data_IF_730443240646
#
_entry.id   IF_730443240646
#
_cell.length_a   1.000
_cell.length_b   1.000
_cell.length_c   1.000
_cell.angle_alpha   90.00
_cell.angle_beta   90.00
_cell.angle_gamma   90.00
#
_symmetry.space_group_name_H-M   'P 1'
#
loop_
_entity.id
_entity.type
_entity.pdbx_description
1 polymer ?
#
# COMPACT_ATOMS: atom_id res chain seq x y z
N UNK A 1 -22.06 15.01 -4.71
CA UNK A 1 -22.23 14.18 -5.57
C UNK A 1 -21.64 12.71 -5.03
N UNK A 2 -22.33 11.86 -5.22
CA UNK A 2 -22.33 10.71 -4.83
C UNK A 2 -21.37 9.08 -5.52
N UNK A 3 -20.30 9.45 -4.90
CA UNK A 3 -19.41 8.00 -5.07
C UNK A 3 -20.14 6.94 -4.68
N UNK A 4 -20.32 6.30 -5.18
CA UNK A 4 -21.07 4.42 -5.08
C UNK A 4 -19.11 3.90 -5.10
N UNK A 5 -19.04 3.58 -3.98
CA UNK A 5 -18.10 2.45 -4.08
C UNK A 5 -18.45 1.16 -4.81
N UNK A 6 -17.56 0.52 -5.34
CA UNK A 6 -17.94 -0.45 -6.52
C UNK A 6 -16.61 -1.46 -5.61
N UNK A 7 -16.97 -2.26 -4.86
CA UNK A 7 -15.44 -3.07 -4.80
C UNK A 7 -15.77 -4.11 -6.05
N UNK A 8 -14.74 -4.26 -7.14
CA UNK A 8 -14.72 -5.28 -7.85
C UNK A 8 -13.78 -6.53 -7.58
N UNK A 9 -15.13 -7.44 -7.50
CA UNK A 9 -14.97 -8.89 -6.97
C UNK A 9 -14.87 -9.24 -8.20
N UNK A 10 -13.26 -9.94 -8.77
CA UNK A 10 -12.91 -10.15 -9.92
C UNK A 10 -13.27 -11.96 -9.48
N UNK A 11 -14.18 -12.61 -9.90
CA UNK A 11 -14.26 -13.84 -10.02
C UNK A 11 -13.46 -14.69 -10.80
N UNK A 12 -12.81 -14.95 -10.32
CA UNK A 12 -11.86 -16.26 -11.29
C UNK A 12 -12.11 -17.42 -11.60
N UNK A 13 -12.85 -17.76 -12.83
CA UNK A 13 -13.03 -18.92 -13.47
C UNK A 13 -12.46 -20.08 -13.34
N UNK A 14 -12.04 -21.21 -12.85
CA UNK A 14 -11.09 -22.86 -13.20
C UNK A 14 -11.47 -22.86 -14.57
N UNK A 15 -10.80 -22.96 -15.63
CA UNK A 15 -11.08 -24.09 -16.82
C UNK A 15 -9.96 -25.00 -16.61
N UNK A 16 -10.05 -26.19 -16.38
CA UNK A 16 -9.09 -27.06 -16.30
C UNK A 16 -9.24 -27.54 -17.82
N UNK A 17 -7.71 -27.67 -18.19
CA UNK A 17 -7.32 -28.76 -19.42
C UNK A 17 -6.60 -29.39 -19.43
N UNK A 18 -6.51 -30.44 -19.25
CA UNK A 18 -5.96 -31.87 -19.54
C UNK A 18 -5.04 -32.16 -20.74
N UNK A 19 -3.92 -31.65 -21.17
CA UNK A 19 -3.04 -31.94 -22.69
C UNK A 19 -2.42 -32.58 -22.33
N UNK A 20 -1.91 -33.86 -22.72
CA UNK A 20 0.07 -34.82 -22.23
C UNK A 20 0.68 -34.28 -23.49
N UNK A 21 2.08 -34.23 -22.93
CA UNK A 21 2.75 -34.20 -23.07
C UNK A 21 3.32 -34.30 -24.40
N UNK A 22 3.97 -33.66 -24.81
CA UNK A 22 5.72 -34.30 -25.81
C UNK A 22 6.78 -32.99 -25.74
N UNK A 23 8.21 -33.77 -25.44
CA UNK A 23 9.82 -32.96 -24.86
C UNK A 23 9.41 -32.82 -26.45
N UNK A 24 10.71 -32.00 -26.80
CA UNK A 24 11.23 -31.97 -27.74
C UNK A 24 13.00 -31.49 -27.45
N UNK A 25 13.78 -32.25 -27.09
CA UNK A 25 15.12 -32.05 -26.87
C UNK A 25 16.08 -30.56 -27.83
N UNK A 26 16.40 -30.10 -27.29
CA UNK A 26 17.08 -29.12 -28.12
C UNK A 26 17.75 -27.70 -27.31
N UNK A 27 19.32 -28.46 -26.77
CA UNK A 27 20.24 -27.67 -26.42
C UNK A 27 20.30 -26.36 -27.00
N UNK A 28 19.61 -25.05 -26.39
CA UNK A 28 20.15 -23.83 -26.74
C UNK A 28 20.49 -23.22 -25.86
N UNK A 29 21.72 -22.38 -26.56
CA UNK A 29 22.86 -21.92 -25.65
C UNK A 29 22.58 -20.79 -24.43
N UNK A 30 23.03 -20.69 -23.47
CA UNK A 30 23.23 -19.69 -22.66
C UNK A 30 23.90 -18.74 -23.12
N UNK A 31 22.58 -18.09 -23.58
CA UNK A 31 22.97 -16.30 -24.08
C UNK A 31 23.46 -15.48 -22.73
N UNK A 32 24.82 -14.93 -22.83
CA UNK A 32 25.78 -14.47 -21.60
C UNK A 32 24.81 -13.41 -21.25
N UNK A 33 24.27 -12.82 -20.10
CA UNK A 33 23.82 -11.49 -19.57
C UNK A 33 24.22 -10.38 -20.31
N UNK A 34 23.74 -9.66 -20.80
CA UNK A 34 24.42 -8.42 -21.38
C UNK A 34 25.08 -7.37 -20.15
N UNK A 35 26.12 -7.06 -21.05
CA UNK A 35 26.74 -6.26 -19.14
C UNK A 35 26.65 -5.05 -19.28
N UNK A 36 25.58 -4.42 -20.12
CA UNK A 36 25.03 -2.64 -19.89
C UNK A 36 24.48 -3.76 -19.32
N UNK A 37 23.64 -1.91 -17.96
CA UNK A 37 23.03 -2.10 -17.06
C UNK A 37 21.75 -1.37 -18.23
N UNK A 38 20.95 -2.68 -19.05
CA UNK A 38 19.97 -1.74 -19.77
C UNK A 38 18.52 -0.75 -18.99
N UNK A 39 18.74 0.36 -19.61
CA UNK A 39 18.01 1.11 -19.41
C UNK A 39 16.61 0.59 -18.61
N UNK A 40 16.01 0.35 -17.93
CA UNK A 40 14.36 0.13 -17.53
C UNK A 40 13.40 1.09 -18.47
N UNK A 41 12.77 0.24 -19.25
CA UNK A 41 11.35 0.79 -20.21
C UNK A 41 10.29 -0.16 -19.96
N UNK A 42 9.11 0.40 -20.62
CA UNK A 42 7.68 0.20 -20.26
C UNK A 42 8.06 -1.64 -21.22
N UNK A 43 8.92 -2.03 -21.84
CA UNK A 43 9.10 -3.52 -22.64
C UNK A 43 10.08 -4.43 -21.79
N UNK A 44 10.65 -3.65 -20.81
CA UNK A 44 11.82 -4.94 -19.89
C UNK A 44 11.50 -5.20 -19.27
N UNK A 45 10.75 -4.37 -18.24
CA UNK A 45 10.72 -4.04 -16.78
C UNK A 45 9.77 -5.55 -16.26
N UNK A 46 9.11 -6.01 -16.94
CA UNK A 46 8.69 -7.24 -16.45
C UNK A 46 9.66 -8.19 -16.53
N UNK A 47 10.30 -8.07 -17.42
CA UNK A 47 11.61 -9.33 -17.38
C UNK A 47 12.99 -9.39 -16.45
N UNK A 48 12.99 -7.72 -16.63
CA UNK A 48 13.84 -7.34 -15.61
C UNK A 48 13.58 -7.65 -13.88
N UNK A 49 12.54 -7.31 -13.27
CA UNK A 49 12.10 -7.91 -12.22
C UNK A 49 12.10 -9.15 -12.07
N UNK A 50 11.92 -10.15 -13.08
CA UNK A 50 11.53 -11.05 -12.61
C UNK A 50 12.55 -12.01 -12.74
N UNK A 51 13.08 -11.48 -13.73
CA UNK A 51 14.83 -12.71 -13.36
C UNK A 51 15.36 -12.10 -11.70
N UNK A 52 14.95 -11.45 -10.87
CA UNK A 52 15.30 -10.84 -9.93
C UNK A 52 14.76 -11.50 -8.53
N UNK A 53 13.45 -11.93 -9.22
CA UNK A 53 12.30 -12.66 -8.08
C UNK A 53 13.08 -14.33 -7.32
N UNK A 54 13.09 -14.56 -5.99
CA UNK A 54 13.47 -15.42 -5.82
C UNK A 54 12.07 -15.93 -4.86
N UNK A 55 12.27 -17.75 -5.41
CA UNK A 55 11.00 -18.53 -4.70
C UNK A 55 11.89 -19.18 -3.85
N UNK A 56 10.71 -19.69 -3.03
CA UNK A 56 11.61 -20.72 -1.60
C UNK A 56 10.70 -21.96 -1.36
N UNK A 57 11.07 -22.70 -0.29
CA UNK A 57 10.25 -23.63 -0.29
C UNK A 57 8.63 -23.27 0.55
N UNK A 58 9.21 -22.48 1.78
CA UNK A 58 8.39 -21.73 1.92
C UNK A 58 8.41 -20.28 1.90
N UNK A 59 6.35 -19.90 1.50
CA UNK A 59 6.43 -18.44 0.92
C UNK A 59 5.55 -17.59 1.89
N UNK A 60 5.53 -17.38 3.13
CA UNK A 60 4.89 -16.93 4.05
C UNK A 60 3.86 -15.60 3.22
N UNK A 61 2.99 -15.33 3.87
CA UNK A 61 1.89 -14.79 3.57
C UNK A 61 1.66 -14.01 4.40
N UNK A 62 1.38 -13.18 5.34
CA UNK A 62 0.77 -12.25 6.42
C UNK A 62 -0.67 -11.28 5.92
N UNK A 63 -1.35 -11.43 6.81
CA UNK A 63 -2.66 -10.90 6.65
C UNK A 63 -3.01 -10.01 8.16
N UNK A 64 -3.60 -8.80 7.66
CA UNK A 64 -4.86 -8.24 8.97
C UNK A 64 -6.03 -8.81 8.68
N UNK A 65 -6.98 -9.53 10.16
CA UNK A 65 -8.18 -9.66 9.77
C UNK A 65 -8.58 -8.17 10.97
N UNK A 66 -9.16 -7.14 10.09
CA UNK A 66 -9.80 -6.32 11.13
C UNK A 66 -11.43 -6.12 10.95
N UNK A 67 -11.57 -5.80 12.58
CA UNK A 67 -12.71 -5.60 13.13
C UNK A 67 -12.46 -3.47 13.49
N UNK A 68 -13.64 -3.11 13.54
CA UNK A 68 -13.93 -2.00 14.15
C UNK A 68 -15.32 -1.77 14.40
N UNK A 69 -15.81 -1.36 15.60
CA UNK A 69 -17.17 -0.76 16.10
C UNK A 69 -16.74 0.91 16.60
N UNK A 70 -17.83 1.56 16.30
CA UNK A 70 -17.87 3.06 16.45
C UNK A 70 -16.90 3.73 16.53
N UNK A 71 -15.93 3.48 15.35
CA UNK A 71 -14.78 4.64 14.92
C UNK A 71 -14.25 4.43 13.23
N UNK A 72 -13.64 5.24 12.85
CA UNK A 72 -12.31 5.05 12.02
C UNK A 72 -11.49 4.63 12.03
N UNK A 73 -10.31 3.92 11.36
CA UNK A 73 -8.99 4.06 11.43
C UNK A 73 -7.99 4.02 10.53
N UNK A 74 -7.21 3.86 10.65
CA UNK A 74 -5.60 3.97 9.93
C UNK A 74 -4.87 2.91 10.76
N UNK A 75 -4.64 2.24 9.77
CA UNK A 75 -3.86 0.73 10.39
C UNK A 75 -2.25 1.04 9.40
N UNK A 76 -0.97 0.95 10.43
CA UNK A 76 0.11 1.17 9.80
C UNK A 76 1.34 0.02 10.46
N UNK A 77 1.89 -0.51 9.30
CA UNK A 77 2.69 -1.66 9.87
C UNK A 77 4.16 -1.37 9.54
N UNK A 78 5.20 -1.40 10.41
CA UNK A 78 6.55 -0.65 10.47
C UNK A 78 6.29 0.97 10.28
N UNK A 79 5.48 1.51 10.85
CA UNK A 79 5.13 3.04 10.15
C UNK A 79 5.08 3.29 9.04
N UNK A 80 4.46 2.36 8.01
CA UNK A 80 3.86 2.36 6.53
C UNK A 80 1.97 1.83 6.77
N UNK A 81 1.68 2.99 6.27
CA UNK A 81 0.30 3.00 6.17
C UNK A 81 -0.41 1.53 5.18
N UNK A 82 -0.88 0.86 5.55
CA UNK A 82 -1.29 -0.27 5.06
C UNK A 82 -3.07 -0.51 4.82
N UNK A 83 -3.74 0.49 5.84
CA UNK A 83 -5.03 0.31 5.67
C UNK A 83 -5.57 1.70 6.01
N UNK A 84 -6.94 2.17 5.87
CA UNK A 84 -7.50 3.22 6.15
C UNK A 84 -9.16 3.28 6.00
N UNK A 85 -9.90 3.36 7.07
CA UNK A 85 -11.59 3.01 6.89
C UNK A 85 -11.64 4.51 7.26
N UNK A 86 -12.64 5.14 6.12
CA UNK A 86 -13.34 6.32 6.10
C UNK A 86 -15.37 5.71 5.70
N UNK A 87 -15.84 4.42 6.21
CA UNK A 87 -16.92 3.70 5.96
C UNK A 87 -17.31 3.29 7.51
N UNK A 88 -18.26 3.37 7.69
CA UNK A 88 -19.17 2.77 8.59
C UNK A 88 -19.04 0.83 8.81
N UNK A 89 -18.66 0.41 7.64
CA UNK A 89 -18.80 -1.10 7.64
C UNK A 89 -16.98 -1.53 7.56
N UNK A 90 -17.05 -3.03 8.01
CA UNK A 90 -15.84 -3.64 8.15
C UNK A 90 -15.28 -4.13 7.37
N UNK A 91 -13.99 -4.33 7.04
CA UNK A 91 -13.29 -4.96 5.74
C UNK A 91 -13.53 -6.15 5.84
N UNK A 92 -14.15 -7.08 4.84
CA UNK A 92 -14.45 -8.26 4.42
C UNK A 92 -13.42 -9.68 4.79
N UNK A 93 -12.41 -8.97 3.83
CA UNK A 93 -11.37 -9.80 3.25
C UNK A 93 -9.69 -9.35 4.36
N UNK A 94 -9.66 -10.31 4.29
CA UNK A 94 -7.81 -9.82 5.24
C UNK A 94 -7.37 -9.06 4.19
N UNK A 95 -6.21 -8.39 4.89
CA UNK A 95 -5.45 -7.20 4.69
C UNK A 95 -4.00 -8.16 3.94
N UNK A 96 -3.57 -7.79 3.05
CA UNK A 96 -2.10 -8.01 3.05
C UNK A 96 -1.29 -7.26 3.33
N UNK A 97 -0.37 -7.72 3.88
CA UNK A 97 1.40 -6.78 4.81
C UNK A 97 2.15 -6.84 4.22
N UNK A 98 2.49 -8.05 3.70
CA UNK A 98 4.03 -8.20 3.03
C UNK A 98 5.01 -7.14 2.78
N UNK A 99 4.26 -6.59 1.86
CA UNK A 99 5.15 -5.38 1.23
C UNK A 99 5.47 -3.99 2.19
N UNK A 100 5.11 -4.06 3.46
CA UNK A 100 5.55 -3.68 4.15
C UNK A 100 6.71 -4.24 5.44
N UNK A 101 6.45 -5.58 5.31
CA UNK A 101 7.40 -6.37 6.03
C UNK A 101 8.58 -6.38 5.28
N UNK A 102 9.77 -6.15 5.36
CA UNK A 102 11.43 -6.23 4.99
C UNK A 102 12.15 -7.14 4.92
N UNK A 103 12.16 -7.91 5.97
CA UNK A 103 12.82 -9.00 6.66
C UNK A 103 12.01 -9.09 7.99
N UNK A 104 12.61 -10.71 8.26
CA UNK A 104 12.47 -11.46 9.06
C UNK A 104 12.74 -10.47 10.66
N UNK A 105 11.83 -10.76 11.28
CA UNK A 105 12.06 -9.83 13.14
C UNK A 105 10.41 -9.63 13.32
N UNK A 106 11.14 -8.53 14.43
CA UNK A 106 9.69 -8.06 15.32
C UNK A 106 9.14 -6.86 14.09
N UNK A 107 7.68 -6.90 14.10
CA UNK A 107 7.16 -5.84 13.06
C UNK A 107 6.02 -4.99 14.14
N UNK A 108 5.75 -4.00 13.65
CA UNK A 108 5.13 -3.11 14.58
C UNK A 108 3.78 -2.61 13.88
N UNK A 109 2.62 -3.02 14.51
CA UNK A 109 1.30 -2.58 14.14
C UNK A 109 1.09 -1.21 15.21
N UNK A 110 0.82 0.02 14.47
CA UNK A 110 0.42 0.94 14.53
C UNK A 110 -1.16 1.33 14.34
N UNK A 111 -2.24 1.48 15.46
CA UNK A 111 -3.48 1.91 14.83
C UNK A 111 -3.71 2.85 15.30
N UNK A 112 -4.70 3.98 14.57
CA UNK A 112 -4.96 5.57 14.82
C UNK A 112 -6.85 5.13 15.00
N UNK A 113 -7.16 5.61 15.74
CA UNK A 113 -8.49 5.56 15.89
C UNK A 113 -9.26 7.13 16.11
N UNK A 114 -9.89 7.22 15.27
CA UNK A 114 -11.08 8.62 15.36
C UNK A 114 -12.23 8.24 15.76
N UNK A 115 -13.34 9.43 16.15
CA UNK A 115 -14.61 9.39 15.78
C UNK A 115 -15.36 9.31 14.37
N UNK A 116 -16.73 8.36 14.36
CA UNK A 116 -17.51 8.14 13.17
C UNK A 116 -17.93 10.01 12.46
N UNK A 117 -17.58 10.91 13.02
CA UNK A 117 -17.74 12.14 13.12
C UNK A 117 -19.48 11.98 12.29
N UNK A 118 -19.89 12.44 11.21
CA UNK A 118 -20.66 12.94 10.47
C UNK A 118 -21.13 11.17 9.69
N UNK A 119 -20.38 10.19 9.79
CA UNK A 119 -21.03 9.40 8.65
C UNK A 119 -21.98 8.50 8.95
N UNK A 120 -22.81 8.45 10.55
CA UNK A 120 -23.78 8.06 10.26
C UNK A 120 -25.06 9.17 9.70
N UNK A 121 -24.88 9.87 9.70
CA UNK A 121 -26.00 11.11 9.06
C UNK A 121 -25.53 10.82 7.36
N UNK A 122 -24.51 10.70 7.31
CA UNK A 122 -24.55 11.08 5.28
C UNK A 122 -24.57 9.45 5.34
N UNK A 123 -24.49 8.31 5.83
CA UNK A 123 -24.95 7.23 5.49
C UNK A 123 -26.55 7.02 5.68
N UNK A 124 -27.07 7.09 6.82
CA UNK A 124 -28.25 6.93 6.63
C UNK A 124 -29.02 7.96 6.60
N UNK A 125 -29.31 9.50 7.16
CA UNK A 125 -29.40 10.34 7.08
C UNK A 125 -30.14 10.76 7.92
N UNK A 126 -29.89 10.24 9.26
CA UNK A 126 -29.87 10.55 10.68
C UNK A 126 -28.99 10.46 11.43
N UNK A 127 -29.24 10.39 12.87
CA UNK A 127 -28.07 10.65 14.05
C UNK A 127 -26.66 12.21 14.29
N UNK A 128 -26.34 11.98 14.95
CA UNK A 128 -25.45 13.10 15.84
C UNK A 128 -24.65 13.39 15.02
N UNK A 129 -23.11 14.17 15.23
CA UNK A 129 -22.20 14.40 14.76
C UNK A 129 -21.41 13.63 16.53
N UNK A 130 -20.38 12.70 16.21
CA UNK A 130 -19.51 11.82 16.99
C UNK A 130 -18.33 12.76 16.90
N UNK A 131 -18.14 13.34 18.00
CA UNK A 131 -16.72 14.53 17.66
C UNK A 131 -15.66 13.39 18.70
N UNK A 132 -16.17 12.56 19.52
CA UNK A 132 -15.32 11.73 20.41
C UNK A 132 -15.56 10.43 20.27
N UNK A 133 -14.28 9.20 20.68
CA UNK A 133 -14.58 8.16 20.59
C UNK A 133 -15.27 7.69 21.96
N UNK A 134 -16.26 6.91 21.67
CA UNK A 134 -17.14 5.96 22.59
C UNK A 134 -16.67 5.25 23.92
N UNK A 135 -17.25 4.70 25.02
CA UNK A 135 -17.12 3.52 25.70
C UNK A 135 -17.21 2.40 24.50
N UNK A 136 -18.05 2.16 23.70
CA UNK A 136 -18.28 1.25 22.79
C UNK A 136 -17.00 1.53 21.54
N UNK A 137 -16.05 2.35 21.30
CA UNK A 137 -15.29 2.32 20.15
C UNK A 137 -14.72 0.58 20.61
N UNK A 138 -13.98 -0.18 19.47
CA UNK A 138 -12.97 -0.85 19.66
C UNK A 138 -12.75 -1.40 18.42
N UNK A 139 -11.23 -2.19 18.40
CA UNK A 139 -10.52 -2.30 17.30
C UNK A 139 -9.74 -3.61 17.72
N UNK A 140 -10.44 -4.86 17.04
CA UNK A 140 -9.53 -6.11 17.04
C UNK A 140 -8.71 -6.33 15.28
N UNK A 141 -7.87 -6.73 15.91
CA UNK A 141 -6.82 -7.07 14.63
C UNK A 141 -6.29 -8.57 15.31
N UNK A 142 -6.74 -9.61 13.90
CA UNK A 142 -5.42 -11.12 14.35
C UNK A 142 -4.71 -11.14 13.28
N UNK A 143 -3.44 -11.28 13.31
CA UNK A 143 -2.52 -11.48 12.68
C UNK A 143 -2.65 -12.84 11.99
N UNK A 144 -2.75 -13.31 10.97
CA UNK A 144 -2.41 -14.45 10.34
C UNK A 144 -1.72 -14.76 9.37
N UNK A 145 -1.17 -15.63 8.95
CA UNK A 145 -0.20 -16.34 8.51
C UNK A 145 -0.35 -17.34 7.43
N UNK A 146 -0.45 -17.47 5.99
CA UNK A 146 -0.84 -18.45 5.00
C UNK A 146 1.04 -18.82 4.40
N UNK A 147 0.76 -20.16 3.57
CA UNK A 147 1.75 -20.32 2.86
C UNK A 147 1.13 -19.99 1.48
N UNK A 148 2.15 -19.56 0.49
CA UNK A 148 1.33 -19.18 -0.76
C UNK A 148 1.68 -20.57 -1.26
N UNK A 149 2.51 -21.42 -1.22
CA UNK A 149 2.64 -22.66 -1.79
C UNK A 149 2.12 -23.90 -1.24
N UNK A 150 1.60 -23.74 -0.25
CA UNK A 150 0.13 -24.61 0.51
C UNK A 150 -1.25 -24.03 -0.47
N UNK A 151 -2.14 -24.78 0.36
CA UNK A 151 -3.34 -24.34 0.75
C UNK A 151 -3.97 -22.89 1.07
N UNK A 152 -5.37 -22.09 -0.09
CA UNK A 152 -4.77 -20.68 0.99
C UNK A 152 -6.06 -20.65 1.37
N UNK A 153 -7.23 -21.30 2.22
CA UNK A 153 -8.50 -21.67 2.71
C UNK A 153 -8.68 -20.67 3.78
N UNK A 154 -9.78 -20.79 4.26
CA UNK A 154 -9.59 -20.30 5.79
C UNK A 154 -9.53 -21.58 6.77
N UNK A 155 -9.32 -22.25 6.53
CA UNK A 155 -8.96 -23.43 7.36
C UNK A 155 -7.35 -23.49 7.41
N UNK A 156 -6.92 -23.40 6.02
CA UNK A 156 -5.03 -23.29 6.50
C UNK A 156 -4.64 -22.20 6.87
N UNK A 157 -5.63 -20.87 7.63
CA UNK A 157 -4.91 -19.90 8.30
C UNK A 157 -4.31 -20.42 9.98
N UNK A 158 -2.45 -19.88 9.67
CA UNK A 158 -2.20 -20.04 10.96
C UNK A 158 -2.49 -18.65 11.60
N UNK A 159 -2.51 -17.87 13.14
CA UNK A 159 -2.88 -17.48 13.62
C UNK A 159 -1.92 -17.03 14.07
N UNK A 160 -1.09 -16.30 14.10
CA UNK A 160 -0.25 -15.46 14.96
C UNK A 160 -0.24 -14.58 15.97
N UNK A 161 -1.10 -14.20 15.90
CA UNK A 161 -1.66 -12.66 17.29
C UNK A 161 -3.09 -12.42 17.46
N UNK A 162 -3.95 -12.41 18.19
CA UNK A 162 -5.15 -11.53 18.43
C UNK A 162 -4.61 -10.17 19.05
N UNK A 163 -5.28 -9.22 18.65
CA UNK A 163 -5.04 -8.32 19.98
C UNK A 163 -6.15 -7.26 19.43
N UNK A 164 -6.47 -6.76 20.72
CA UNK A 164 -7.78 -5.67 20.94
C UNK A 164 -6.97 -3.99 21.44
N UNK A 165 -8.25 -3.71 21.09
CA UNK A 165 -7.30 -1.72 21.44
C UNK A 165 -7.45 -2.17 23.07
N UNK A 166 -6.62 -0.77 23.53
CA UNK A 166 -6.49 -1.32 25.06
C UNK A 166 -7.64 -0.66 26.05
N UNK A 167 -8.11 -0.92 27.14
CA UNK A 167 -8.74 -0.91 28.51
C UNK A 167 -8.42 -0.18 29.44
N UNK A 168 -8.94 0.59 30.09
CA UNK A 168 -8.56 1.09 31.03
C UNK A 168 -8.95 0.34 32.28
N UNK A 169 -9.58 -0.69 32.57
CA UNK A 169 -10.32 -1.30 33.82
C UNK A 169 -9.90 -3.18 34.18
N UNK A 170 -9.65 -2.96 35.05
CA UNK A 170 -9.26 -4.43 35.13
C UNK A 170 -9.95 -5.92 34.95
N UNK A 171 -11.41 -5.45 34.46
CA UNK A 171 -12.41 -6.10 33.41
C UNK A 171 -12.27 -6.07 32.28
N UNK A 172 -11.60 -5.25 31.33
CA UNK A 172 -11.17 -5.39 30.18
C UNK A 172 -12.54 -4.52 29.33
N UNK A 173 -13.45 -3.55 30.36
CA UNK A 173 -15.09 -3.34 29.55
C UNK A 173 -14.35 -1.98 29.28
N UNK A 174 -14.14 -0.93 29.79
CA UNK A 174 -14.06 0.58 29.29
C UNK A 174 -12.79 0.97 28.47
N UNK A 175 -13.10 1.25 27.23
CA UNK A 175 -11.81 1.35 26.42
C UNK A 175 -10.82 2.74 26.68
N UNK A 176 -9.43 2.41 26.66
CA UNK A 176 -8.99 3.24 27.73
C UNK A 176 -9.00 4.73 26.37
N UNK A 177 -9.52 4.98 25.60
CA UNK A 177 -9.10 6.12 24.27
C UNK A 177 -10.91 6.87 24.45
N UNK A 178 -12.02 6.88 25.70
CA UNK A 178 -13.23 7.14 25.51
C UNK A 178 -12.73 8.73 26.04
N UNK A 179 -13.79 9.24 25.52
CA UNK A 179 -13.83 10.60 25.38
C UNK A 179 -12.82 11.23 25.02
N UNK A 180 -11.85 10.90 23.95
CA UNK A 180 -10.91 11.63 23.47
C UNK A 180 -11.21 11.60 21.49
N UNK A 181 -11.25 12.85 21.59
CA UNK A 181 -11.18 13.43 19.85
C UNK A 181 -10.16 12.37 19.13
N UNK A 182 -9.01 11.49 19.32
CA UNK A 182 -8.09 11.04 18.70
C UNK A 182 -7.17 9.28 19.72
N UNK A 183 -6.87 8.46 19.41
CA UNK A 183 -6.14 7.71 20.35
C UNK A 183 -5.67 6.90 19.37
N UNK A 184 -4.28 6.56 19.79
CA UNK A 184 -3.06 5.36 18.95
C UNK A 184 -2.31 4.35 20.03
N UNK A 185 -2.42 3.60 19.34
CA UNK A 185 -1.65 2.74 20.26
C UNK A 185 -0.68 1.94 19.33
N UNK A 186 0.02 0.57 19.59
CA UNK A 186 1.20 -0.03 19.23
C UNK A 186 0.92 -1.45 19.90
N UNK A 187 0.88 -2.66 19.05
CA UNK A 187 1.42 -3.73 19.34
C UNK A 187 2.19 -4.45 18.11
N UNK A 188 3.14 -5.40 18.66
CA UNK A 188 4.08 -5.78 18.10
C UNK A 188 3.82 -7.93 17.59
N UNK A 189 4.29 -7.75 16.29
CA UNK A 189 4.32 -9.85 16.16
C UNK A 189 5.25 -10.14 15.61
N UNK A 190 6.27 -11.20 15.89
CA UNK A 190 7.07 -11.18 14.75
C UNK A 190 6.73 -12.62 13.92
N UNK A 191 7.12 -11.81 12.76
CA UNK A 191 7.39 -12.45 11.01
C UNK A 191 8.30 -12.98 10.38
N UNK A 192 8.65 -14.39 9.80
CA UNK A 192 9.51 -14.79 9.40
C UNK A 192 9.34 -14.97 7.99
N UNK A 193 9.60 -14.11 6.86
CA UNK A 193 10.40 -14.12 5.48
C UNK A 193 11.61 -14.54 5.08
N UNK A 194 11.37 -15.47 4.17
CA UNK A 194 13.42 -16.11 3.76
C UNK A 194 13.76 -14.60 2.93
N UNK A 195 13.59 -13.47 2.64
CA UNK A 195 14.07 -12.57 1.90
C UNK A 195 14.30 -11.25 2.76
N UNK A 196 15.47 -10.53 2.52
CA UNK A 196 15.74 -9.16 3.08
C UNK A 196 15.66 -8.18 2.08
N UNK A 197 14.83 -7.54 2.32
CA UNK A 197 14.49 -6.27 1.40
C UNK A 197 14.89 -4.55 1.77
N UNK A 198 15.61 -4.86 2.68
CA UNK A 198 16.18 -3.31 3.70
C UNK A 198 16.85 -2.52 2.29
N UNK A 199 17.78 -3.21 1.84
CA UNK A 199 18.76 -2.40 0.82
C UNK A 199 17.87 -2.04 -0.20
N UNK A 200 16.71 -2.36 -0.59
CA UNK A 200 16.69 -2.33 -1.86
C UNK A 200 14.98 -1.24 -1.59
N UNK A 201 15.21 -0.85 -0.46
CA UNK A 201 13.64 -0.13 -0.18
C UNK A 201 14.16 1.09 1.12
N UNK A 202 12.81 1.35 1.06
CA UNK A 202 12.77 2.27 2.48
C UNK A 202 12.88 1.82 3.41
N UNK A 203 13.90 0.85 3.86
CA UNK A 203 14.30 0.03 4.92
C UNK A 203 16.22 0.95 4.88
N UNK A 204 16.47 1.24 4.39
CA UNK A 204 17.82 1.86 3.87
C UNK A 204 17.93 3.28 3.74
N UNK A 205 16.34 4.11 3.97
CA UNK A 205 16.14 5.53 3.43
C UNK A 205 16.91 6.82 4.56
N UNK A 206 17.58 7.63 4.21
CA UNK A 206 17.88 9.04 4.87
C UNK A 206 16.19 9.09 5.73
N UNK A 207 17.23 9.80 6.86
CA UNK A 207 15.97 11.00 7.78
C UNK A 207 15.73 11.42 6.96
N UNK A 208 14.58 11.87 6.27
CA UNK A 208 14.06 12.70 5.34
C UNK A 208 13.86 14.25 6.63
N UNK A 209 13.52 13.86 7.76
CA UNK A 209 12.93 15.02 8.66
C UNK A 209 14.39 15.88 8.90
N UNK A 210 15.85 15.55 8.84
CA UNK A 210 16.26 16.33 8.85
C UNK A 210 16.83 17.42 7.86
N UNK A 211 16.35 17.25 6.48
CA UNK A 211 16.27 18.32 5.34
C UNK A 211 15.34 19.67 5.82
N UNK A 212 15.77 20.45 5.47
CA UNK A 212 15.04 21.29 5.26
C UNK A 212 13.29 21.47 4.34
N UNK A 213 12.49 21.69 5.26
CA UNK A 213 11.04 21.09 4.81
C UNK A 213 10.31 21.66 3.87
N UNK A 214 11.35 23.17 3.49
CA UNK A 214 10.18 23.66 2.20
C UNK A 214 11.16 22.74 1.31
N UNK A 215 12.80 22.93 1.24
CA UNK A 215 13.12 21.92 0.09
C UNK A 215 12.45 20.56 -0.27
N UNK A 216 12.61 20.17 1.18
CA UNK A 216 11.85 18.55 0.46
C UNK A 216 10.48 19.14 -0.13
N UNK A 217 9.52 19.56 0.53
CA UNK A 217 8.44 19.74 -0.16
C UNK A 217 8.24 20.13 -1.29
N UNK A 218 9.40 21.07 -1.72
CA UNK A 218 9.25 21.62 -3.42
C UNK A 218 10.03 20.78 -4.23
N UNK A 219 11.01 20.10 -3.84
CA UNK A 219 11.42 18.72 -4.20
C UNK A 219 10.04 17.49 -4.71
N UNK A 220 9.37 17.22 -3.60
CA UNK A 220 8.42 16.55 -3.72
C UNK A 220 6.99 16.89 -5.16
N UNK A 221 6.74 18.00 -4.34
CA UNK A 221 6.12 19.03 -5.69
C UNK A 221 6.47 18.67 -7.05
N UNK A 222 7.86 18.85 -7.33
CA UNK A 222 8.30 18.52 -8.43
C UNK A 222 8.37 17.51 -9.17
N UNK A 223 8.43 16.28 -8.41
CA UNK A 223 8.02 15.15 -8.27
C UNK A 223 7.11 14.46 -9.03
N UNK A 224 5.85 15.03 -8.09
CA UNK A 224 4.46 14.89 -8.32
C UNK A 224 3.82 15.04 -9.46
N UNK A 225 4.40 16.56 -9.58
CA UNK A 225 3.89 17.25 -10.82
C UNK A 225 4.54 16.24 -12.06
N UNK A 226 6.01 16.69 -12.42
CA UNK A 226 6.58 15.78 -13.52
C UNK A 226 5.58 14.12 -13.55
N UNK A 227 5.27 13.51 -12.76
CA UNK A 227 4.14 12.62 -12.44
C UNK A 227 3.45 12.26 -13.48
N UNK A 228 2.69 13.42 -12.68
CA UNK A 228 1.33 13.42 -13.45
C UNK A 228 1.25 13.91 -14.84
N UNK A 229 2.22 14.81 -15.23
CA UNK A 229 2.41 15.24 -16.54
C UNK A 229 2.91 13.85 -17.25
N UNK A 230 3.36 13.38 -17.13
CA UNK A 230 4.16 12.11 -18.00
C UNK A 230 3.04 10.86 -17.69
N UNK A 231 2.21 10.94 -16.84
CA UNK A 231 1.05 10.15 -16.44
C UNK A 231 0.30 10.21 -17.72
N UNK A 232 0.07 11.61 -17.93
CA UNK A 232 -1.07 12.13 -18.66
C UNK A 232 -0.65 12.04 -20.54
N UNK A 233 0.59 12.16 -20.36
CA UNK A 233 1.00 11.89 -21.63
C UNK A 233 1.07 10.57 -22.41
N UNK A 234 0.74 9.45 -21.29
CA UNK A 234 1.19 8.03 -21.35
C UNK A 234 2.79 7.62 -21.76
N UNK A 235 2.96 8.16 -20.92
CA UNK A 235 4.96 7.96 -21.11
C UNK A 235 5.13 6.69 -20.35
N UNK A 236 4.92 5.71 -20.97
CA UNK A 236 5.00 4.32 -20.81
C UNK A 236 7.00 3.73 -19.86
N UNK A 237 7.39 4.70 -20.41
CA UNK A 237 8.79 4.12 -20.16
C UNK A 237 9.17 5.04 -19.08
N UNK A 238 8.99 6.17 -18.75
CA UNK A 238 8.78 7.06 -17.62
C UNK A 238 8.01 6.17 -16.46
N UNK A 239 7.08 5.65 -16.54
CA UNK A 239 6.12 5.22 -15.35
C UNK A 239 7.07 3.71 -15.58
N UNK A 240 7.61 3.02 -16.08
CA UNK A 240 8.54 1.76 -15.96
C UNK A 240 8.88 2.27 -15.26
N UNK A 241 10.29 3.10 -15.21
CA UNK A 241 11.73 3.65 -14.12
C UNK A 241 10.97 3.94 -13.42
N UNK A 242 9.61 4.68 -13.10
CA UNK A 242 9.42 5.03 -11.59
C UNK A 242 8.78 3.67 -10.88
N UNK A 243 8.16 3.10 -11.25
CA UNK A 243 7.74 2.12 -10.81
C UNK A 243 8.73 0.49 -10.78
N UNK A 244 9.86 0.40 -10.85
CA UNK A 244 10.11 -0.19 -11.31
C UNK A 244 10.45 -0.68 -9.68
N UNK A 245 11.08 -0.02 -8.67
CA UNK A 245 11.79 -0.56 -7.60
C UNK A 245 10.85 -0.56 -6.33
N UNK A 246 9.85 -0.34 -6.78
CA UNK A 246 8.27 -0.55 -5.85
C UNK A 246 7.45 -1.67 -6.43
N UNK A 247 7.76 -2.08 -7.26
CA UNK A 247 7.23 -3.40 -7.93
C UNK A 247 8.14 -4.34 -7.79
N UNK A 248 9.42 -4.38 -7.74
CA UNK A 248 10.02 -5.15 -7.24
C UNK A 248 9.53 -5.93 -5.81
N UNK A 249 9.90 -5.26 -5.10
CA UNK A 249 10.08 -4.82 -3.84
C UNK A 249 8.53 -5.64 -3.75
N UNK A 250 7.30 -5.13 -3.99
CA UNK A 250 6.08 -5.37 -3.84
C UNK A 250 6.25 -7.52 -4.80
N UNK A 251 6.59 -7.67 -5.92
CA UNK A 251 6.60 -8.52 -6.43
C UNK A 251 7.49 -9.65 -5.35
N UNK A 252 8.44 -9.59 -4.66
CA UNK A 252 9.68 -10.23 -3.63
C UNK A 252 8.65 -10.50 -2.48
N UNK A 253 8.39 -9.28 -1.78
CA UNK A 253 7.47 -9.79 -1.16
C UNK A 253 6.07 -10.56 -0.79
N UNK A 254 5.69 -10.77 -1.89
CA UNK A 254 4.21 -11.56 -2.55
C UNK A 254 4.64 -12.97 -2.81
N UNK A 255 6.01 -13.05 -3.49
CA UNK A 255 6.44 -14.03 -4.04
C UNK A 255 6.09 -14.65 -5.31
N UNK A 256 5.86 -12.91 -6.29
CA UNK A 256 4.83 -13.59 -7.52
C UNK A 256 5.65 -13.89 -8.90
N UNK A 257 5.16 -14.30 -9.23
CA UNK A 257 5.77 -15.05 -10.87
C UNK A 257 5.49 -14.06 -11.80
N UNK A 258 6.27 -14.30 -12.98
CA UNK A 258 6.48 -13.51 -13.78
C UNK A 258 4.96 -12.88 -14.81
N UNK A 259 4.04 -13.86 -14.87
CA UNK A 259 3.02 -13.54 -15.08
C UNK A 259 1.74 -12.74 -14.17
N UNK A 260 2.20 -12.71 -12.71
CA UNK A 260 1.42 -12.03 -11.28
C UNK A 260 2.05 -10.90 -11.95
N UNK A 261 3.40 -10.59 -12.40
CA UNK A 261 4.26 -9.23 -12.71
C UNK A 261 3.65 -8.45 -13.74
N UNK A 262 3.54 -9.26 -14.84
CA UNK A 262 2.79 -9.16 -15.69
C UNK A 262 1.11 -8.26 -15.82
N UNK A 263 0.53 -9.04 -14.88
CA UNK A 263 -1.06 -8.42 -14.50
C UNK A 263 -0.89 -7.66 -13.84
N UNK A 264 -0.24 -6.85 -12.92
CA UNK A 264 0.34 -5.76 -12.14
C UNK A 264 0.67 -4.56 -13.22
N UNK A 265 1.17 -4.64 -14.41
CA UNK A 265 1.90 -3.77 -15.08
C UNK A 265 0.88 -3.89 -16.16
N UNK A 266 -0.13 -4.63 -16.60
CA UNK A 266 -1.09 -4.31 -17.56
C UNK A 266 -2.00 -3.36 -16.94
N UNK A 267 -2.14 -3.74 -15.80
CA UNK A 267 -3.45 -2.82 -14.85
C UNK A 267 -2.91 -1.40 -15.13
N UNK A 268 -2.15 -1.15 -14.65
CA UNK A 268 -1.23 0.13 -14.50
C UNK A 268 -1.52 0.76 -16.16
N UNK A 269 -1.13 -0.10 -17.26
CA UNK A 269 -0.87 0.28 -18.39
C UNK A 269 -2.49 0.46 -18.94
N UNK A 270 -3.34 -0.08 -18.35
CA UNK A 270 -4.88 -0.11 -18.41
C UNK A 270 -5.34 1.58 -18.24
N UNK A 271 -4.63 2.03 -16.83
CA UNK A 271 -5.50 3.16 -16.62
C UNK A 271 -4.56 4.47 -17.61
N UNK A 272 -3.53 4.12 -17.23
CA UNK A 272 -2.22 4.59 -18.21
C UNK A 272 -2.97 5.77 -19.42
N UNK A 273 -3.63 4.52 -20.07
CA UNK A 273 -4.24 4.43 -21.32
C UNK A 273 -5.85 5.35 -21.58
N UNK A 274 -6.33 5.39 -20.09
CA UNK A 274 -7.40 5.73 -20.64
C UNK A 274 -7.36 7.01 -20.94
N UNK A 275 -8.36 7.20 -21.97
CA UNK A 275 -8.35 8.59 -22.04
C UNK A 275 -8.78 9.59 -21.73
N UNK A 276 -9.55 9.14 -20.55
CA UNK A 276 -10.63 10.18 -20.03
C UNK A 276 -9.76 11.00 -18.76
N UNK A 277 -8.91 10.10 -18.46
CA UNK A 277 -7.65 10.47 -16.77
C UNK A 277 -7.31 11.96 -17.15
N UNK A 278 -7.65 12.63 -16.25
CA UNK A 278 -7.71 14.13 -15.78
C UNK A 278 -6.93 14.25 -14.84
N UNK A 279 -5.54 14.82 -14.72
CA UNK A 279 -5.01 15.35 -13.48
C UNK A 279 -5.16 16.20 -12.77
N UNK A 280 -5.89 15.84 -11.58
CA UNK A 280 -6.27 16.90 -10.87
C UNK A 280 -4.92 18.27 -10.10
N UNK A 281 -5.29 19.72 -9.79
CA UNK A 281 -4.47 20.44 -9.43
C UNK A 281 -4.04 19.57 -7.91
N UNK A 282 -2.38 19.81 -7.26
CA UNK A 282 -2.26 19.57 -6.07
C UNK A 282 -2.13 20.68 -5.21
N UNK A 283 -2.74 20.53 -4.07
CA UNK A 283 -3.72 21.58 -3.28
C UNK A 283 -4.05 21.00 -2.11
N UNK A 284 -4.13 21.67 -0.78
CA UNK A 284 -4.82 21.57 -0.01
C UNK A 284 -4.48 19.96 0.57
N UNK A 285 -2.47 19.98 1.00
CA UNK A 285 -1.72 19.01 1.04
C UNK A 285 -0.73 19.43 3.12
N UNK A 286 -0.73 18.54 3.02
CA UNK A 286 0.49 18.17 4.10
C UNK A 286 1.72 17.14 3.96
N UNK A 287 3.06 17.71 4.40
CA UNK A 287 4.06 17.13 4.26
C UNK A 287 3.89 16.01 5.74
N UNK A 288 4.21 14.75 5.31
CA UNK A 288 4.05 14.05 6.42
C UNK A 288 4.95 13.07 6.22
N UNK A 289 5.51 12.48 7.57
CA UNK A 289 6.68 11.31 7.26
C UNK A 289 6.19 9.90 7.92
N UNK A 290 6.81 8.93 7.32
CA UNK A 290 6.57 7.39 7.73
C UNK A 290 7.85 6.79 7.92
N UNK A 291 7.68 5.40 8.08
CA UNK A 291 8.93 5.13 8.24
C UNK A 291 10.24 5.33 9.03
N UNK A 292 10.08 5.63 10.29
CA UNK A 292 10.42 6.74 10.95
C UNK A 292 11.24 7.62 10.49
N UNK A 293 10.65 8.43 9.97
CA UNK A 293 11.41 10.17 8.55
C UNK A 293 12.16 9.39 7.61
N UNK A 294 12.10 8.08 7.10
CA UNK A 294 12.77 7.40 6.12
C UNK A 294 12.16 7.79 4.64
N UNK A 295 10.65 8.14 4.67
CA UNK A 295 9.81 8.47 3.67
C UNK A 295 8.63 9.36 4.22
N UNK A 296 9.14 9.87 2.71
CA UNK A 296 7.85 11.03 3.09
C UNK A 296 6.71 11.15 1.73
N UNK A 297 5.47 11.91 2.23
CA UNK A 297 4.34 11.86 1.06
C UNK A 297 3.86 13.23 1.14
N UNK A 298 3.21 13.74 0.08
CA UNK A 298 2.11 14.70 0.40
C UNK A 298 0.76 14.21 0.25
N UNK A 299 0.20 14.27 1.88
CA UNK A 299 -1.54 14.01 2.16
C UNK A 299 -2.21 14.97 1.66
N UNK A 300 -3.32 14.67 1.04
CA UNK A 300 -4.69 15.57 1.23
C UNK A 300 -4.92 15.68 2.87
N UNK A 301 -4.95 16.90 3.25
CA UNK A 301 -5.72 16.89 4.05
C UNK A 301 -7.42 18.34 3.91
N UNK A 302 -8.30 17.74 4.19
CA UNK A 302 -9.76 18.18 3.61
C UNK A 302 -10.37 17.84 4.73
N UNK A 303 -11.36 18.94 5.68
CA UNK A 303 -11.89 18.95 6.63
C UNK A 303 -13.49 18.22 5.97
N UNK A 304 -13.60 19.23 4.92
CA UNK A 304 -14.83 19.05 4.54
C UNK A 304 -15.46 17.06 3.94
N UNK A 305 -14.39 16.36 3.61
CA UNK A 305 -14.84 15.21 3.01
C UNK A 305 -13.69 14.26 3.15
N UNK A 306 -14.11 13.89 3.98
CA UNK A 306 -13.09 12.19 5.06
C UNK A 306 -12.54 11.34 3.83
N UNK A 307 -13.40 11.37 2.59
CA UNK A 307 -12.81 10.46 1.59
C UNK A 307 -11.56 10.89 1.15
N UNK A 308 -11.67 12.01 0.99
CA UNK A 308 -10.53 12.72 0.24
C UNK A 308 -8.93 12.68 1.57
N UNK A 309 -9.52 12.91 2.66
CA UNK A 309 -8.65 13.55 4.03
C UNK A 309 -7.36 11.66 4.00
N UNK A 310 -6.11 12.25 4.00
CA UNK A 310 -5.21 11.53 3.84
C UNK A 310 -4.52 10.57 2.69
N UNK A 311 -5.44 10.54 1.59
CA UNK A 311 -5.09 10.47 0.24
C UNK A 311 -3.94 10.93 -0.21
N UNK A 312 -3.47 10.80 -1.30
CA UNK A 312 -2.26 11.35 -1.79
C UNK A 312 -2.45 12.43 -2.83
N UNK A 313 -1.67 13.80 -2.61
CA UNK A 313 -2.33 14.27 -3.42
C UNK A 313 -2.04 14.95 -4.61
N UNK A 314 -1.04 13.44 -5.13
CA UNK A 314 -1.11 13.60 -6.90
C UNK A 314 -2.14 11.99 -6.86
N UNK A 315 -3.10 13.17 -7.55
CA UNK A 315 -4.57 12.17 -8.47
C UNK A 315 -4.62 12.48 -9.48
N UNK A 316 -5.65 11.50 -10.13
CA UNK A 316 -6.24 11.98 -11.27
C UNK A 316 -7.96 11.52 -11.10
N UNK A 317 -8.51 12.09 -12.01
CA UNK A 317 -10.00 12.08 -12.26
C UNK A 317 -10.14 11.06 -13.29
N UNK A 318 -11.02 9.94 -13.69
CA UNK A 318 -11.59 9.20 -15.13
C UNK A 318 -12.96 9.04 -14.77
N UNK A 319 -13.42 8.94 -15.86
CA UNK A 319 -14.84 8.84 -16.61
C UNK A 319 -15.11 6.97 -16.53
N UNK A 320 -15.75 6.39 -16.20
CA UNK A 320 -16.23 5.20 -16.11
C UNK A 320 -17.50 5.05 -16.28
N UNK A 321 -18.65 4.60 -17.84
CA UNK A 321 -19.86 4.28 -17.36
C UNK A 321 -20.82 5.65 -17.35
N UNK A 322 -20.06 6.95 -17.43
CA UNK A 322 -20.55 8.11 -16.90
C UNK A 322 -20.64 8.59 -15.56
N UNK A 323 -19.92 7.65 -14.90
CA UNK A 323 -19.38 8.18 -13.80
C UNK A 323 -18.17 8.25 -12.87
N UNK A 324 -17.71 9.41 -12.69
CA UNK A 324 -16.39 9.99 -12.45
C UNK A 324 -15.88 9.32 -11.16
N UNK A 325 -15.05 9.16 -11.15
CA UNK A 325 -13.80 8.35 -10.19
C UNK A 325 -12.35 9.04 -10.03
N UNK A 326 -12.35 9.14 -8.48
CA UNK A 326 -10.90 9.74 -8.27
C UNK A 326 -9.51 8.34 -8.04
N UNK A 327 -9.04 8.34 -8.60
CA UNK A 327 -7.39 7.67 -7.95
C UNK A 327 -6.19 8.57 -7.85
N UNK A 328 -6.11 7.80 -6.86
CA UNK A 328 -5.00 8.26 -5.81
C UNK A 328 -3.93 7.61 -6.30
N UNK A 329 -2.85 8.73 -6.60
CA UNK A 329 -1.49 7.50 -6.43
C UNK A 329 -0.45 7.28 -5.07
N UNK A 330 -0.20 6.31 -4.99
CA UNK A 330 0.57 5.76 -3.58
C UNK A 330 2.00 6.24 -3.41
N UNK A 331 2.67 7.96 -3.84
CA UNK A 331 3.72 8.38 -4.66
C UNK A 331 4.11 8.17 -2.82
N UNK A 332 4.96 7.49 -2.04
CA UNK A 332 5.58 7.50 -0.97
C UNK A 332 7.23 7.74 -1.75
N UNK A 333 7.59 8.51 -1.01
CA UNK A 333 9.10 8.82 -1.47
C UNK A 333 10.35 8.77 -0.53
N UNK A 334 11.04 7.93 -0.70
CA UNK A 334 11.83 7.54 0.31
C UNK A 334 14.08 8.62 -0.77
N UNK A 335 15.18 8.51 0.17
CA UNK A 335 16.05 8.92 -0.78
C UNK A 335 17.39 7.79 0.34
N UNK A 336 17.86 6.65 -0.90
CA UNK A 336 18.68 5.73 -0.19
C UNK A 336 19.99 6.78 0.67
N UNK A 337 20.16 6.35 1.69
CA UNK A 337 21.49 6.51 2.81
C UNK A 337 22.92 6.75 1.53
N UNK A 338 23.26 5.52 0.75
CA UNK A 338 24.45 5.96 0.01
C UNK A 338 24.32 6.98 -0.71
N UNK A 339 25.09 7.85 -0.79
CA UNK A 339 25.10 9.09 -1.97
C UNK A 339 23.98 10.35 -1.09
N UNK A 340 23.61 10.21 -0.24
CA UNK A 340 22.37 11.03 0.99
C UNK A 340 23.39 12.59 0.85
N UNK A 341 22.42 13.23 0.65
CA UNK A 341 23.48 14.30 0.68
C UNK A 341 21.75 15.69 1.36
N UNK A 342 21.84 16.22 2.94
CA UNK A 342 20.81 17.35 2.62
C UNK A 342 20.78 17.94 1.50
N UNK A 343 21.37 18.86 0.54
CA UNK A 343 21.19 19.27 -0.02
C UNK A 343 21.04 18.84 -1.52
N UNK A 344 21.65 17.84 -1.63
CA UNK A 344 21.33 17.12 -3.10
C UNK A 344 21.14 15.55 -2.56
N UNK A 345 19.44 15.20 -3.53
CA UNK A 345 19.36 13.90 -3.30
C UNK A 345 18.33 13.60 -4.01
N UNK A 346 18.01 12.72 -4.57
CA UNK A 346 16.93 11.77 -5.23
C UNK A 346 16.01 11.08 -4.69
N UNK A 347 14.57 11.21 -5.04
CA UNK A 347 13.54 10.98 -4.14
C UNK A 347 13.25 9.61 -5.25
N UNK A 348 12.75 8.27 -4.39
CA UNK A 348 12.13 7.31 -5.42
C UNK A 348 11.44 6.47 -4.65
N UNK A 349 10.13 6.43 -5.61
CA UNK A 349 8.94 5.73 -4.63
C UNK A 349 9.12 4.40 -4.28
N UNK A 350 8.46 4.36 -2.95
CA UNK A 350 8.66 3.51 -1.98
C UNK A 350 7.66 2.22 -2.23
#
# INVERSE_FOLDING_TARGET
MRLLNKLVLLTVGFFTFMGCAQQPKGSKAITALPTAVEEINSENMVAAISAKIKHFDEEPLYYLRIGKENCIIEVLVNDMPVYKSYELSNLASPLRINGSILKSGTQTVTVRMYPVGDLSKEEYEYGETITQLGDASNVSIKVIQLDKQGAMGLNDELEVLEHKSPTTDANGEVFAGTGLPFYEYTFEFYAKVPYDLSENSWGDAADLSTVDQDVLEQKMLDYYKTFLKEYKRGNKDFIAQKYYQSFYVQAQAYYKSKEEIQEMWDEELELLNDPTVKPQSIKDYELVFYAHSGVAFLRLKTIEDLYYRNKCAAWVQTLENGVEYGIFFGLYLYAPKKGFSKKEFTLIMS
#
